data_IF_094459688566
#
_entry.id   IF_094459688566
#
_cell.length_a   1.000
_cell.length_b   1.000
_cell.length_c   1.000
_cell.angle_alpha   90.00
_cell.angle_beta   90.00
_cell.angle_gamma   90.00
#
_symmetry.space_group_name_H-M   'P 1'
#
loop_
_entity.id
_entity.type
_entity.pdbx_description
1 polymer ?
#
# COMPACT_ATOMS: atom_id res chain seq x y z
N UNK A 1 49.62 21.82 30.10
CA UNK A 1 49.25 20.89 29.75
C UNK A 1 48.63 21.14 28.26
N UNK A 2 48.49 20.56 27.01
CA UNK A 2 47.63 20.91 25.52
C UNK A 2 48.82 19.59 24.78
N UNK A 3 47.68 18.73 25.21
CA UNK A 3 48.16 17.23 24.36
C UNK A 3 48.00 17.36 22.90
N UNK A 4 48.98 17.31 21.97
CA UNK A 4 48.91 17.56 20.41
C UNK A 4 48.17 16.21 19.99
N UNK A 5 46.92 15.88 19.54
CA UNK A 5 46.40 14.78 18.82
C UNK A 5 47.48 14.40 17.78
N UNK A 6 46.77 12.96 17.69
CA UNK A 6 47.72 12.56 16.08
C UNK A 6 47.66 12.66 14.84
N UNK A 7 48.52 13.94 14.34
CA UNK A 7 48.73 13.81 13.13
C UNK A 7 48.31 12.96 11.93
N UNK A 8 47.07 12.55 11.64
CA UNK A 8 46.98 11.33 10.91
C UNK A 8 47.65 11.19 9.35
N UNK A 9 48.02 10.23 8.50
CA UNK A 9 48.89 10.47 7.63
C UNK A 9 47.26 10.73 6.34
N UNK A 10 47.79 11.92 5.23
CA UNK A 10 47.12 12.17 4.44
C UNK A 10 46.35 11.06 4.12
N UNK A 11 47.05 9.97 3.57
CA UNK A 11 46.77 8.83 2.89
C UNK A 11 45.75 8.10 3.39
N UNK A 12 45.39 8.18 4.90
CA UNK A 12 44.30 7.77 5.88
C UNK A 12 42.99 8.36 5.35
N UNK A 13 43.60 9.79 5.60
CA UNK A 13 42.22 10.84 5.40
C UNK A 13 41.81 10.84 4.10
N UNK A 14 42.29 10.78 2.77
CA UNK A 14 41.71 9.95 1.50
C UNK A 14 41.34 8.69 1.32
N UNK A 15 41.48 7.68 2.50
CA UNK A 15 40.66 6.16 2.38
C UNK A 15 39.45 6.60 3.06
N UNK A 16 39.50 7.33 4.17
CA UNK A 16 38.56 7.46 4.90
C UNK A 16 37.04 8.40 3.75
N UNK A 17 37.63 9.33 3.09
CA UNK A 17 37.07 10.36 2.39
C UNK A 17 36.15 9.62 1.29
N UNK A 18 37.00 8.11 0.64
CA UNK A 18 36.69 7.70 -0.26
C UNK A 18 35.54 6.61 -0.21
N UNK A 19 35.74 5.95 1.26
CA UNK A 19 34.99 5.18 1.91
C UNK A 19 33.37 5.98 2.09
N UNK A 20 33.77 7.03 2.81
CA UNK A 20 32.33 8.07 2.81
C UNK A 20 31.50 8.03 1.59
N UNK A 21 31.92 8.68 0.89
CA UNK A 21 31.43 9.01 -0.74
C UNK A 21 31.03 7.53 -1.29
N UNK A 22 31.66 6.28 -1.64
CA UNK A 22 30.79 4.99 -1.79
C UNK A 22 29.84 4.71 -0.50
N UNK A 23 29.61 5.14 0.55
CA UNK A 23 28.84 4.49 1.28
C UNK A 23 27.75 5.56 1.19
N UNK A 24 28.09 6.94 0.77
CA UNK A 24 26.84 7.73 0.13
C UNK A 24 26.05 7.83 -1.12
N UNK A 25 26.87 6.83 -1.66
CA UNK A 25 25.92 6.34 -2.83
C UNK A 25 25.26 5.04 -3.04
N UNK A 26 24.98 5.04 -1.31
CA UNK A 26 23.88 3.85 -1.26
C UNK A 26 22.55 4.56 -1.54
N UNK A 27 22.42 3.77 -3.21
CA UNK A 27 20.75 4.76 -3.56
C UNK A 27 19.39 4.88 -3.15
N UNK A 28 19.25 6.06 -2.44
CA UNK A 28 18.01 5.94 -1.80
C UNK A 28 16.83 5.68 -3.14
N UNK A 29 16.40 4.12 -3.22
CA UNK A 29 15.31 4.43 -4.19
C UNK A 29 14.09 4.30 -3.65
N UNK A 30 13.08 5.00 -4.59
CA UNK A 30 11.69 5.25 -3.81
C UNK A 30 11.16 3.93 -4.38
N UNK A 31 10.83 2.99 -3.89
CA UNK A 31 9.86 1.78 -4.46
C UNK A 31 8.56 1.81 -4.27
N UNK A 32 8.24 0.91 -5.47
CA UNK A 32 6.80 1.15 -5.80
C UNK A 32 6.41 0.22 -4.37
N UNK A 33 5.05 0.73 -3.94
CA UNK A 33 4.52 0.82 -2.97
C UNK A 33 3.11 0.52 -2.89
N UNK A 34 2.15 0.05 -1.67
CA UNK A 34 1.01 0.30 -1.45
C UNK A 34 0.29 0.30 -0.13
N UNK A 35 -0.21 1.15 0.14
CA UNK A 35 -0.69 1.71 1.54
C UNK A 35 -1.96 1.16 1.71
N UNK A 36 -2.46 0.56 3.27
CA UNK A 36 -3.79 0.72 3.06
C UNK A 36 -3.84 0.87 4.31
N UNK A 37 -5.66 1.52 4.71
CA UNK A 37 -5.60 1.89 6.30
C UNK A 37 -7.45 1.53 5.89
N UNK A 38 -7.87 1.16 7.64
CA UNK A 38 -7.05 1.30 9.03
C UNK A 38 -6.58 -0.17 8.68
N UNK A 39 -5.38 -0.69 9.68
CA UNK A 39 -4.88 -1.81 9.38
C UNK A 39 -5.91 -2.99 9.52
N UNK A 40 -6.79 -2.88 11.04
CA UNK A 40 -7.05 -3.28 11.53
C UNK A 40 -8.80 -2.53 12.06
N UNK A 41 -10.38 -3.06 11.98
CA UNK A 41 -11.23 -2.18 12.08
C UNK A 41 -11.98 -3.57 12.75
N UNK A 42 -12.81 -3.17 13.95
CA UNK A 42 -14.03 -3.75 14.33
C UNK A 42 -15.15 -2.81 14.19
N UNK A 43 -16.34 -3.38 13.39
CA UNK A 43 -17.52 -2.57 13.37
C UNK A 43 -18.77 -3.84 13.50
N UNK A 44 -19.75 -3.21 14.31
CA UNK A 44 -20.51 -3.76 14.74
C UNK A 44 -21.49 -3.96 13.48
N UNK A 45 -22.70 -5.57 13.48
CA UNK A 45 -23.71 -5.73 12.49
C UNK A 45 -23.97 -4.51 12.15
N UNK A 46 -24.55 -4.38 11.07
CA UNK A 46 -25.86 -3.39 10.56
C UNK A 46 -24.95 -2.11 9.91
N UNK A 47 -23.71 -2.21 10.37
CA UNK A 47 -22.77 -0.78 9.96
C UNK A 47 -22.53 -1.03 8.81
N UNK A 48 -21.33 0.09 8.37
CA UNK A 48 -20.83 0.23 6.98
C UNK A 48 -19.34 0.69 7.78
N UNK A 49 -18.32 0.11 6.81
CA UNK A 49 -17.08 0.50 7.12
C UNK A 49 -16.12 1.07 5.88
N UNK A 50 -15.38 1.99 6.16
CA UNK A 50 -14.07 2.13 4.66
C UNK A 50 -12.63 1.84 4.88
N UNK A 51 -12.49 1.03 3.99
CA UNK A 51 -10.71 0.86 3.39
C UNK A 51 -10.20 1.79 2.40
N UNK A 52 -8.79 2.22 2.72
CA UNK A 52 -8.56 3.09 2.07
C UNK A 52 -7.14 2.64 1.28
N UNK A 53 -7.15 2.79 0.19
CA UNK A 53 -5.75 2.43 -0.73
C UNK A 53 -4.92 3.59 -1.39
N UNK A 54 -3.84 3.50 -1.34
CA UNK A 54 -2.85 4.42 -1.89
C UNK A 54 -1.94 3.70 -2.04
N UNK A 55 -1.30 4.05 -3.61
CA UNK A 55 -0.39 3.72 -4.26
C UNK A 55 0.76 5.06 -5.19
N UNK A 56 1.77 4.67 -4.96
CA UNK A 56 2.95 6.21 -5.55
C UNK A 56 3.51 5.40 -6.53
N UNK A 57 3.26 4.63 -7.69
CA UNK A 57 4.18 3.78 -8.47
C UNK A 57 2.78 4.01 -9.97
N UNK A 58 2.04 3.52 -9.97
CA UNK A 58 1.39 3.14 -11.08
C UNK A 58 0.26 4.11 -12.28
N UNK A 59 0.38 4.64 -12.58
CA UNK A 59 -0.44 5.72 -13.79
C UNK A 59 -2.16 4.89 -14.43
N UNK A 60 -1.87 3.24 -13.75
CA UNK A 60 -2.80 2.44 -13.98
C UNK A 60 -4.00 2.93 -13.91
N UNK A 61 -5.24 3.25 -14.56
CA UNK A 61 -6.28 3.30 -14.05
C UNK A 61 -7.05 1.96 -13.32
N UNK A 62 -5.92 0.61 -13.02
CA UNK A 62 -6.87 -0.26 -12.35
C UNK A 62 -6.60 -0.62 -11.06
N UNK A 63 -6.96 -0.20 -10.00
CA UNK A 63 -6.86 -1.28 -8.99
C UNK A 63 -7.88 -2.08 -9.03
N UNK A 64 -7.54 -3.26 -7.96
CA UNK A 64 -8.05 -4.38 -7.66
C UNK A 64 -8.62 -4.52 -5.87
N UNK A 65 -9.73 -4.96 -5.51
CA UNK A 65 -9.70 -5.12 -4.37
C UNK A 65 -10.00 -6.97 -4.17
N UNK A 66 -9.69 -7.09 -2.98
CA UNK A 66 -9.92 -8.90 -2.98
C UNK A 66 -10.73 -8.88 -1.30
N UNK A 67 -11.06 -10.06 -1.24
CA UNK A 67 -11.48 -10.50 -0.03
C UNK A 67 -10.62 -11.58 0.50
N UNK A 68 -10.44 -12.21 1.48
CA UNK A 68 -9.70 -13.21 1.93
C UNK A 68 -10.47 -13.81 3.03
N UNK A 69 -11.60 -14.76 3.10
CA UNK A 69 -12.37 -14.84 4.57
C UNK A 69 -11.17 -15.96 5.30
N UNK A 70 -11.28 -15.95 6.97
CA UNK A 70 -10.93 -17.31 7.16
C UNK A 70 -10.78 -18.32 6.68
N UNK A 71 -9.56 -19.28 6.49
CA UNK A 71 -9.13 -20.29 6.04
C UNK A 71 -9.45 -20.85 4.49
N UNK A 72 -10.41 -19.25 3.60
CA UNK A 72 -10.49 -19.33 1.99
C UNK A 72 -8.85 -19.15 1.34
N UNK A 73 -9.07 -18.95 0.42
CA UNK A 73 -8.24 -18.35 -0.87
C UNK A 73 -8.47 -16.69 -1.02
N UNK A 74 -7.70 -16.11 -1.41
CA UNK A 74 -8.24 -14.91 -2.01
C UNK A 74 -8.88 -15.21 -3.39
N UNK A 75 -10.14 -14.18 -2.71
CA UNK A 75 -10.96 -13.81 -4.10
C UNK A 75 -11.00 -12.39 -4.28
N UNK A 76 -11.61 -12.21 -5.89
CA UNK A 76 -11.14 -10.46 -6.19
C UNK A 76 -13.10 -10.43 -6.12
N UNK A 77 -12.93 -9.12 -5.79
CA UNK A 77 -14.22 -8.77 -5.45
C UNK A 77 -14.70 -7.23 -6.91
N UNK A 78 -13.92 -7.00 -7.56
CA UNK A 78 -13.95 -6.00 -8.38
C UNK A 78 -12.83 -5.17 -8.43
N UNK A 79 -13.10 -4.54 -10.26
CA UNK A 79 -11.87 -4.30 -10.79
C UNK A 79 -12.60 -2.93 -11.05
N UNK A 80 -11.74 -1.88 -10.53
CA UNK A 80 -11.81 -0.30 -10.15
C UNK A 80 -11.36 0.21 -11.16
N UNK A 81 -11.67 1.51 -11.83
CA UNK A 81 -11.40 2.19 -13.28
C UNK A 81 -11.68 3.68 -12.85
N UNK A 82 -10.46 4.44 -12.84
CA UNK A 82 -11.00 6.37 -13.05
C UNK A 82 -11.63 6.41 -14.03
N UNK A 83 -11.98 5.79 -15.19
CA UNK A 83 -12.86 5.95 -16.57
C UNK A 83 -13.63 5.15 -17.24
N UNK A 84 -13.99 4.17 -16.56
CA UNK A 84 -14.71 3.38 -16.88
C UNK A 84 -15.73 2.84 -15.31
N UNK A 85 -16.58 2.06 -15.88
CA UNK A 85 -17.31 1.20 -14.56
C UNK A 85 -16.47 0.47 -13.96
N UNK A 86 -16.77 0.05 -12.79
CA UNK A 86 -16.45 -0.96 -12.35
C UNK A 86 -16.97 -2.15 -12.31
N UNK A 87 -16.21 -3.36 -12.43
CA UNK A 87 -16.40 -4.32 -12.54
C UNK A 87 -16.15 -5.67 -11.62
N UNK A 88 -17.36 -6.19 -11.34
CA UNK A 88 -17.65 -6.85 -10.13
C UNK A 88 -17.79 -8.71 -10.54
N UNK A 89 -16.97 -9.52 -9.72
CA UNK A 89 -17.06 -10.15 -9.79
C UNK A 89 -18.14 -10.91 -9.13
N UNK A 90 -18.83 -12.59 -9.32
CA UNK A 90 -20.17 -12.91 -9.65
C UNK A 90 -20.35 -13.34 -7.86
N UNK A 91 -21.42 -12.88 -7.61
CA UNK A 91 -21.57 -12.92 -6.15
C UNK A 91 -21.44 -11.73 -5.07
N UNK A 92 -20.52 -10.90 -6.10
CA UNK A 92 -20.08 -9.52 -5.82
C UNK A 92 -21.06 -8.29 -6.47
N UNK A 93 -21.43 -7.01 -5.53
CA UNK A 93 -22.21 -6.13 -5.77
C UNK A 93 -21.74 -4.55 -5.54
N UNK A 94 -22.17 -3.74 -5.99
CA UNK A 94 -21.88 -2.19 -5.30
C UNK A 94 -22.66 -2.05 -4.68
N UNK A 95 -23.77 -2.47 -4.51
CA UNK A 95 -25.05 -2.57 -3.10
C UNK A 95 -24.06 -2.83 -1.84
N UNK A 96 -23.49 -3.81 -1.98
CA UNK A 96 -22.38 -4.19 -0.99
C UNK A 96 -21.57 -4.10 -0.58
N UNK A 97 -20.31 -4.05 -1.78
CA UNK A 97 -18.46 -3.32 -1.82
C UNK A 97 -18.59 -2.28 -2.81
N UNK A 98 -19.45 -0.97 -2.43
CA UNK A 98 -19.23 0.21 -2.89
C UNK A 98 -17.94 0.61 -2.69
N UNK A 99 -16.98 1.17 -4.38
CA UNK A 99 -15.82 1.67 -4.46
C UNK A 99 -16.26 2.67 -5.37
N UNK A 100 -15.40 3.56 -4.72
CA UNK A 100 -14.96 5.11 -4.99
C UNK A 100 -13.17 5.04 -5.65
N UNK A 101 -13.35 5.72 -6.57
CA UNK A 101 -11.93 5.71 -7.21
C UNK A 101 -11.85 7.39 -7.85
N UNK A 102 -11.21 8.15 -6.95
CA UNK A 102 -10.66 9.47 -6.56
C UNK A 102 -9.66 9.91 -8.11
N UNK A 103 -8.81 9.12 -7.86
CA UNK A 103 -7.34 9.45 -9.01
C UNK A 103 -6.82 8.00 -8.91
N UNK A 104 -6.28 7.80 -9.45
CA UNK A 104 -5.42 6.90 -10.19
C UNK A 104 -4.14 6.25 -8.51
N UNK A 105 -4.07 6.93 -7.95
CA UNK A 105 -3.70 7.06 -6.68
C UNK A 105 -4.21 6.21 -5.56
N UNK A 106 -5.49 6.69 -5.45
CA UNK A 106 -6.37 6.56 -4.35
C UNK A 106 -7.25 5.58 -4.56
N UNK A 107 -8.02 4.90 -3.67
CA UNK A 107 -9.33 3.69 -3.98
C UNK A 107 -9.76 3.83 -2.46
N UNK A 108 -11.11 3.86 -2.29
CA UNK A 108 -11.78 3.65 -1.29
C UNK A 108 -12.67 2.53 -1.66
N UNK A 109 -12.96 1.19 -0.57
CA UNK A 109 -14.10 0.54 -0.74
C UNK A 109 -14.73 0.86 0.59
N UNK A 110 -15.93 0.53 0.22
CA UNK A 110 -16.74 0.68 1.57
C UNK A 110 -18.05 -0.34 1.41
N UNK A 111 -17.79 -1.43 2.67
CA UNK A 111 -18.47 -2.18 3.24
C UNK A 111 -19.78 -1.77 3.71
N UNK A 112 -20.97 -2.26 2.81
CA UNK A 112 -22.18 -1.93 3.47
C UNK A 112 -22.93 -2.85 4.49
N UNK A 113 -23.92 -2.22 5.28
CA UNK A 113 -24.43 -3.30 6.06
C UNK A 113 -23.85 -4.06 6.61
N UNK A 114 -23.22 -4.64 7.12
CA UNK A 114 -21.75 -5.40 7.67
C UNK A 114 -22.67 -6.70 8.59
N UNK A 115 -22.14 -7.75 8.12
CA UNK A 115 -23.01 -9.31 9.07
C UNK A 115 -21.70 -10.14 9.20
N UNK A 116 -21.64 -11.10 9.83
CA UNK A 116 -20.57 -11.94 10.32
C UNK A 116 -19.98 -12.61 9.30
N UNK A 117 -20.40 -12.90 7.77
CA UNK A 117 -20.07 -13.32 7.04
C UNK A 117 -19.01 -12.29 6.11
N UNK A 118 -19.03 -11.35 5.92
CA UNK A 118 -18.29 -10.17 5.46
C UNK A 118 -16.81 -9.85 6.50
N UNK A 119 -16.50 -10.76 7.78
CA UNK A 119 -15.51 -11.17 8.62
C UNK A 119 -14.23 -11.63 7.50
N UNK A 120 -13.31 -10.89 6.79
CA UNK A 120 -12.23 -11.10 6.58
C UNK A 120 -10.86 -10.28 6.22
N UNK A 121 -9.79 -10.74 5.64
CA UNK A 121 -8.79 -10.01 5.42
C UNK A 121 -9.13 -9.25 4.30
N UNK A 122 -9.00 -8.07 3.87
CA UNK A 122 -9.31 -7.11 2.81
C UNK A 122 -7.77 -6.41 2.13
N UNK A 123 -7.64 -6.83 0.74
CA UNK A 123 -6.64 -6.38 0.06
C UNK A 123 -6.93 -5.43 -1.14
N UNK A 124 -6.04 -4.54 -1.11
CA UNK A 124 -6.21 -3.78 -2.57
C UNK A 124 -4.36 -3.89 -3.53
N UNK A 125 -4.90 -3.72 -4.58
CA UNK A 125 -3.45 -4.50 -5.44
C UNK A 125 -3.87 -3.73 -6.59
N UNK A 126 -2.67 -3.29 -7.53
CA UNK A 126 -2.64 -3.34 -8.36
C UNK A 126 -1.44 -3.75 -9.31
N UNK A 127 -1.71 -3.57 -10.62
CA UNK A 127 -0.62 -4.47 -11.72
C UNK A 127 0.48 -3.37 -11.33
N UNK A 128 2.25 -4.09 -11.41
CA UNK A 128 3.10 -3.65 -12.16
C UNK A 128 3.72 -3.61 -13.15
#
# INVERSE_FOLDING_TARGET
MLGRGPLWPSSVLVLLTLSCYLLLNAGVGIGAYIEQWPDRILQRAGGSLTISCYQNYSNLAYMFWYQQPPRSGLKLIVSSSTWSQHVYEDGYSEAKFEVSRQSTHYSLMTIKNLTPKDEATYFCATWK
#
